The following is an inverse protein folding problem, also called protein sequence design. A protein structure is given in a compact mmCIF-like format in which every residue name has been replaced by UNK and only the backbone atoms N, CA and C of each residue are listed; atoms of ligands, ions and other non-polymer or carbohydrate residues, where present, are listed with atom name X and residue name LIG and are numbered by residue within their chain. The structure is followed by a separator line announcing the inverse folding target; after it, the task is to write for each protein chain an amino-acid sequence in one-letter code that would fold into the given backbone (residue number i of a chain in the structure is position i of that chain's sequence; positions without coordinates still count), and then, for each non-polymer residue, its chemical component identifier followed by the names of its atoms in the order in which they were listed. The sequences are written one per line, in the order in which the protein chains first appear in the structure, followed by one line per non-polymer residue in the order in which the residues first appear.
data_IF_977306705518
#
_entry.id   IF_977306705518
#
_cell.length_a   1.000
_cell.length_b   1.000
_cell.length_c   1.000
_cell.angle_alpha   90.00
_cell.angle_beta   90.00
_cell.angle_gamma   90.00
#
_symmetry.space_group_name_H-M   'P 1'
#
loop_
_entity.id
_entity.type
_entity.pdbx_description
1 polymer ?
#
# COMPACT_ATOMS: atom_id res chain seq x y z
N UNK A 1 -2.69 23.22 -8.30
CA UNK A 1 -2.68 24.56 -8.27
C UNK A 1 -3.53 25.13 -7.38
N UNK A 2 -4.97 24.55 -7.60
CA UNK A 2 -5.50 25.33 -6.09
C UNK A 2 -5.53 25.45 -4.77
N UNK A 3 -4.83 24.16 -4.88
CA UNK A 3 -4.12 24.15 -3.34
C UNK A 3 -3.19 24.32 -2.83
N UNK A 4 -1.94 25.02 -3.75
CA UNK A 4 -0.67 25.13 -3.41
C UNK A 4 0.20 23.87 -3.20
N UNK A 5 -0.12 22.81 -4.10
CA UNK A 5 0.35 21.59 -4.40
C UNK A 5 1.35 21.59 -5.77
N UNK A 6 2.30 21.78 -5.93
CA UNK A 6 3.27 21.84 -7.00
C UNK A 6 3.66 20.14 -7.43
N UNK A 7 3.45 19.56 -8.42
CA UNK A 7 3.91 18.31 -9.08
C UNK A 7 5.47 18.23 -9.16
N UNK A 8 5.88 19.56 -9.75
CA UNK A 8 7.37 19.29 -9.10
C UNK A 8 8.03 19.50 -8.04
N UNK A 9 6.92 19.83 -6.84
CA UNK A 9 7.90 20.23 -5.62
C UNK A 9 8.18 18.18 -5.21
N UNK A 10 6.88 18.06 -5.67
CA UNK A 10 6.76 16.56 -4.99
C UNK A 10 7.67 15.74 -5.60
N UNK A 11 7.63 15.49 -6.69
CA UNK A 11 9.21 14.68 -7.41
C UNK A 11 10.80 14.70 -6.94
N UNK A 12 11.16 16.59 -6.71
CA UNK A 12 11.73 16.80 -6.03
C UNK A 12 12.03 15.84 -4.30
N UNK A 13 10.89 16.26 -3.91
CA UNK A 13 10.97 15.64 -2.48
C UNK A 13 11.43 13.68 -2.82
N UNK A 14 10.72 13.34 -3.77
CA UNK A 14 10.61 12.30 -3.53
C UNK A 14 12.26 11.76 -4.10
N UNK A 15 13.33 12.34 -5.51
CA UNK A 15 14.27 12.45 -5.46
C UNK A 15 15.34 12.98 -4.54
N UNK A 16 15.22 13.78 -3.79
CA UNK A 16 16.29 13.94 -2.61
C UNK A 16 15.93 12.98 -1.31
N UNK A 17 15.00 12.01 -1.63
CA UNK A 17 14.37 11.10 -0.54
C UNK A 17 13.77 11.70 0.74
N UNK A 18 13.43 13.07 0.31
CA UNK A 18 12.64 13.34 1.48
C UNK A 18 10.85 13.20 1.57
N UNK A 19 10.53 12.83 0.58
CA UNK A 19 9.06 12.29 0.65
C UNK A 19 8.53 11.37 1.61
N UNK A 20 8.25 11.82 2.69
CA UNK A 20 7.86 11.62 4.00
C UNK A 20 6.43 11.36 4.22
N UNK A 21 5.88 10.70 5.17
CA UNK A 21 4.46 10.51 6.10
C UNK A 21 4.03 11.83 6.47
N UNK A 22 5.07 12.70 7.00
CA UNK A 22 5.06 13.97 7.48
C UNK A 22 4.46 15.04 6.50
N UNK A 23 5.68 14.76 5.47
CA UNK A 23 4.98 15.75 3.73
C UNK A 23 4.00 15.61 3.60
N UNK A 24 3.70 14.51 3.34
CA UNK A 24 2.13 13.89 3.14
C UNK A 24 1.02 14.55 3.53
N UNK A 25 1.03 14.58 5.08
CA UNK A 25 0.35 14.87 5.79
C UNK A 25 0.14 16.21 5.71
N UNK A 26 0.95 17.04 6.28
CA UNK A 26 1.17 18.49 6.00
C UNK A 26 0.56 19.20 4.70
N UNK A 27 0.52 18.92 3.20
CA UNK A 27 -0.03 18.86 2.58
C UNK A 27 -1.53 18.68 2.32
N UNK A 28 -1.85 17.61 3.00
CA UNK A 28 -3.90 16.75 2.69
C UNK A 28 -4.11 17.73 4.20
N UNK A 29 -3.59 17.64 5.31
CA UNK A 29 -4.66 18.07 6.87
C UNK A 29 -5.44 19.60 6.59
N UNK A 30 -6.60 19.30 7.40
CA UNK A 30 -7.32 20.69 7.26
C UNK A 30 -7.94 20.97 5.96
N UNK A 31 -7.41 20.26 4.77
CA UNK A 31 -8.15 20.24 3.98
C UNK A 31 -9.99 20.07 3.34
N UNK A 32 -10.12 18.90 4.32
CA UNK A 32 -11.33 18.45 4.35
C UNK A 32 -12.64 19.89 4.10
N UNK A 33 -13.15 19.55 3.80
CA UNK A 33 -14.38 20.08 3.09
C UNK A 33 -15.99 20.19 2.80
N UNK A 34 -16.93 20.23 3.63
CA UNK A 34 -18.02 20.07 3.57
C UNK A 34 -18.69 21.16 2.36
N UNK A 35 -18.64 20.41 1.20
CA UNK A 35 -18.90 21.49 0.00
C UNK A 35 -20.70 21.63 0.12
N UNK A 36 -21.16 20.92 0.68
CA UNK A 36 -23.10 20.92 0.72
C UNK A 36 -23.15 22.13 1.52
N UNK A 37 -22.67 21.94 2.95
CA UNK A 37 -23.22 22.67 3.89
C UNK A 37 -24.59 22.16 5.13
N UNK A 38 -24.18 21.22 4.91
CA UNK A 38 -25.13 19.67 5.57
C UNK A 38 -24.18 19.76 6.79
N UNK A 39 -23.10 19.86 6.86
CA UNK A 39 -22.68 19.73 8.71
C UNK A 39 -22.13 18.15 8.69
N UNK A 40 -22.10 17.25 7.35
CA UNK A 40 -21.61 15.45 7.11
C UNK A 40 -20.82 15.84 6.18
N UNK A 41 -19.84 14.79 6.58
CA UNK A 41 -18.58 14.51 5.56
C UNK A 41 -19.42 13.75 4.95
N UNK A 42 -19.25 13.34 3.72
CA UNK A 42 -20.07 12.25 2.24
C UNK A 42 -19.07 12.18 1.16
N UNK A 43 -18.23 11.00 1.10
CA UNK A 43 -17.18 11.20 -0.42
C UNK A 43 -18.12 11.24 -1.36
N UNK A 44 -19.28 11.81 -1.99
CA UNK A 44 -19.58 11.81 -3.20
C UNK A 44 -20.46 13.07 -3.32
N UNK A 45 -20.01 14.00 -1.74
CA UNK A 45 -20.78 15.38 -1.95
C UNK A 45 -19.51 16.22 -1.47
N UNK A 46 -18.37 15.87 -0.69
CA UNK A 46 -17.32 16.91 -0.28
C UNK A 46 -15.81 16.53 -0.45
N UNK A 47 -15.26 17.63 -0.44
CA UNK A 47 -13.80 17.42 -0.34
C UNK A 47 -13.05 16.69 0.25
N UNK A 48 -12.11 15.82 0.26
CA UNK A 48 -11.03 15.43 1.41
C UNK A 48 -9.51 15.82 0.95
N UNK A 49 -8.98 16.06 1.67
CA UNK A 49 -7.48 16.01 2.10
C UNK A 49 -6.89 14.39 1.28
N UNK A 50 -7.02 13.22 1.60
CA UNK A 50 -6.53 12.48 1.45
C UNK A 50 -7.95 11.24 1.16
N UNK A 51 -7.48 10.20 0.81
CA UNK A 51 -8.73 9.07 0.56
C UNK A 51 -8.11 7.73 0.74
N UNK A 52 -8.45 6.70 1.31
CA UNK A 52 -8.07 5.27 1.16
C UNK A 52 -9.33 4.41 1.87
N UNK A 53 -8.99 3.32 1.61
CA UNK A 53 -9.70 2.21 2.13
C UNK A 53 -9.36 1.93 4.00
N UNK A 54 -10.38 1.80 5.00
CA UNK A 54 -10.16 1.32 6.04
C UNK A 54 -10.08 0.05 6.22
N UNK A 55 -9.44 -0.88 6.17
CA UNK A 55 -9.33 -1.95 6.10
C UNK A 55 -7.81 -2.26 6.26
N UNK A 56 -7.58 -3.89 6.42
CA UNK A 56 -6.54 -4.50 7.10
C UNK A 56 -5.25 -4.43 5.53
N UNK A 57 -5.54 -4.41 5.19
CA UNK A 57 -4.23 -4.11 3.56
C UNK A 57 -4.18 -2.88 3.55
N UNK A 58 -4.43 -1.72 3.67
CA UNK A 58 -4.59 -0.30 3.19
C UNK A 58 -3.33 -0.12 4.74
N UNK A 59 -3.55 -0.97 6.63
CA UNK A 59 -2.99 -0.68 7.58
C UNK A 59 -1.46 -1.65 7.21
N UNK A 60 -1.60 -2.92 6.55
CA UNK A 60 -0.38 -3.36 6.33
C UNK A 60 0.76 -2.31 5.52
N UNK A 61 0.07 -2.10 4.49
CA UNK A 61 0.35 -1.36 3.43
C UNK A 61 0.83 0.09 4.17
N UNK A 62 0.52 1.19 4.95
CA UNK A 62 1.02 2.06 5.98
C UNK A 62 2.83 1.06 6.63
N UNK A 63 1.94 0.16 7.70
CA UNK A 63 3.36 -0.28 8.04
C UNK A 63 4.30 -0.87 7.65
N UNK A 64 4.02 -1.28 6.34
CA UNK A 64 5.20 -1.84 5.17
C UNK A 64 6.18 -0.75 4.61
N UNK A 65 5.49 0.31 4.18
CA UNK A 65 6.01 1.41 3.37
C UNK A 65 7.06 2.52 4.75
N UNK A 66 6.31 2.26 5.92
CA UNK A 66 7.69 2.70 7.15
C UNK A 66 8.46 2.09 7.37
N UNK A 67 9.19 0.67 6.68
CA UNK A 67 9.81 -0.24 6.81
C UNK A 67 9.71 -1.53 7.89
N UNK A 68 8.66 -1.33 8.23
CA UNK A 68 8.21 -2.67 9.27
C UNK A 68 7.86 -3.60 8.45
N UNK A 69 8.36 -4.71 8.78
CA UNK A 69 8.70 -6.13 8.27
C UNK A 69 7.44 -6.58 9.26
N UNK A 70 6.20 -7.49 8.58
CA UNK A 70 5.14 -7.98 9.31
C UNK A 70 5.74 -9.01 10.19
N UNK A 71 6.71 -10.38 9.35
CA UNK A 71 7.53 -11.12 9.79
C UNK A 71 8.61 -11.53 9.50
N UNK A 72 9.74 -11.66 10.33
CA UNK A 72 11.37 -12.06 9.70
C UNK A 72 11.92 -13.66 10.00
N UNK A 73 12.79 -13.75 9.43
CA UNK A 73 13.24 -15.05 9.47
C UNK A 73 14.24 -14.62 10.68
N UNK A 74 14.36 -15.55 11.84
CA UNK A 74 15.19 -15.55 13.16
C UNK A 74 16.68 -16.45 12.37
N UNK A 75 17.57 -15.79 13.40
CA UNK A 75 19.24 -16.75 13.07
C UNK A 75 19.22 -18.16 13.07
N UNK A 76 18.15 -18.90 13.20
CA UNK A 76 17.73 -20.14 12.58
C UNK A 76 17.23 -20.34 11.62
N UNK A 77 16.79 -19.51 11.31
CA UNK A 77 15.91 -19.62 9.81
C UNK A 77 14.53 -19.79 9.74
N UNK A 78 13.96 -19.71 11.63
CA UNK A 78 12.75 -19.69 11.85
C UNK A 78 11.57 -18.22 11.32
N UNK A 79 10.83 -18.19 11.23
CA UNK A 79 9.74 -17.23 11.04
C UNK A 79 9.32 -16.78 12.60
N UNK A 80 9.51 -15.20 12.62
CA UNK A 80 8.97 -14.42 14.03
C UNK A 80 8.42 -13.26 13.66
N UNK A 81 7.34 -12.67 14.83
CA UNK A 81 6.74 -12.00 15.00
C UNK A 81 7.27 -10.89 15.45
N UNK A 82 8.04 -9.46 15.37
CA UNK A 82 8.26 -8.64 16.01
C UNK A 82 7.13 -7.23 15.68
N UNK A 83 6.11 -7.36 16.43
CA UNK A 83 5.37 -5.85 15.91
C UNK A 83 4.89 -5.32 17.24
N UNK A 84 5.52 -5.69 18.22
CA UNK A 84 5.83 -5.28 19.46
C UNK A 84 7.04 -4.14 20.14
N UNK A 85 8.10 -4.38 18.91
CA UNK A 85 9.23 -3.62 19.00
C UNK A 85 8.43 -2.37 18.65
N UNK A 86 9.65 -1.20 19.75
CA UNK A 86 9.59 0.14 19.78
C UNK A 86 9.55 0.88 18.05
N UNK A 87 10.06 0.55 16.95
CA UNK A 87 9.90 1.23 16.18
C UNK A 87 8.42 0.91 15.66
N UNK A 88 8.02 -0.42 15.23
CA UNK A 88 6.54 -0.72 15.24
C UNK A 88 5.50 0.21 16.04
N UNK A 89 5.57 0.63 16.98
CA UNK A 89 4.41 1.20 17.98
C UNK A 89 4.87 2.62 17.55
N UNK A 90 5.60 3.12 17.61
CA UNK A 90 5.90 4.46 17.26
C UNK A 90 5.42 4.48 15.65
N UNK A 91 5.11 3.47 14.79
CA UNK A 91 4.94 4.08 13.45
C UNK A 91 3.53 3.65 13.74
N UNK A 92 2.88 2.94 14.22
CA UNK A 92 1.31 2.53 14.45
C UNK A 92 0.66 3.98 14.94
N UNK A 93 1.18 4.75 16.16
CA UNK A 93 1.13 5.46 16.84
C UNK A 93 1.18 7.01 15.94
N UNK A 94 1.79 6.73 14.60
CA UNK A 94 1.92 8.16 13.90
C UNK A 94 1.22 8.00 12.74
N UNK A 95 0.95 6.86 12.07
CA UNK A 95 0.03 6.40 11.23
C UNK A 95 -1.44 6.84 12.23
N UNK A 96 -2.21 6.25 13.34
CA UNK A 96 -3.20 6.56 13.70
C UNK A 96 -3.39 7.95 13.66
N UNK A 97 -2.35 9.02 14.14
CA UNK A 97 -2.43 10.37 14.33
C UNK A 97 -2.97 11.01 12.67
N UNK A 98 -2.43 10.17 11.71
CA UNK A 98 -2.52 10.86 10.45
C UNK A 98 -3.82 10.28 9.50
N UNK A 99 -4.20 9.15 10.09
CA UNK A 99 -5.06 8.22 8.92
C UNK A 99 -6.36 7.49 10.06
N UNK A 100 -6.51 8.11 11.58
CA UNK A 100 -7.71 7.72 11.73
C UNK A 100 -8.84 8.13 11.52
N UNK A 101 -9.76 7.76 11.02
CA UNK A 101 -10.40 7.38 10.59
C UNK A 101 -11.92 8.58 11.15
N UNK A 102 -12.12 9.36 10.33
CA UNK A 102 -13.32 10.83 10.66
C UNK A 102 -14.57 9.73 11.15
N UNK A 103 -15.31 9.76 11.94
CA UNK A 103 -16.51 9.07 12.72
C UNK A 103 -17.64 9.01 11.05
N UNK A 104 -17.73 10.25 10.60
CA UNK A 104 -18.46 10.26 9.80
C UNK A 104 -18.86 10.16 7.77
N UNK A 105 -17.53 9.19 7.85
CA UNK A 105 -16.99 8.47 6.56
C UNK A 105 -17.19 6.57 6.81
N UNK A 106 -18.35 6.73 7.55
CA UNK A 106 -18.95 5.19 8.04
C UNK A 106 -19.36 4.06 7.06
N UNK A 107 -19.59 5.00 5.62
CA UNK A 107 -20.57 4.48 4.88
C UNK A 107 -20.14 3.92 3.40
N UNK A 108 -18.99 4.10 2.77
CA UNK A 108 -18.44 3.11 1.58
C UNK A 108 -17.12 3.45 1.70
N UNK A 109 -16.48 2.18 2.11
CA UNK A 109 -15.22 2.11 1.58
C UNK A 109 -15.12 1.66 0.22
N UNK A 110 -16.19 1.48 -0.62
CA UNK A 110 -16.27 0.91 -1.68
C UNK A 110 -16.03 2.65 -3.04
N UNK A 111 -16.48 3.50 -2.29
CA UNK A 111 -16.87 4.79 -2.81
C UNK A 111 -15.03 5.86 -3.15
N UNK A 112 -14.25 5.64 -1.87
CA UNK A 112 -13.33 6.53 -2.01
C UNK A 112 -12.26 6.61 -3.48
N UNK A 113 -12.71 5.66 -4.01
CA UNK A 113 -11.97 5.64 -5.62
C UNK A 113 -12.81 6.57 -6.39
N UNK A 114 -14.12 6.82 -6.36
CA UNK A 114 -14.65 7.92 -7.01
C UNK A 114 -14.90 9.51 -6.71
N UNK A 115 -14.76 9.38 -5.14
CA UNK A 115 -14.09 10.56 -4.30
C UNK A 115 -12.86 11.50 -5.33
N UNK A 116 -11.89 10.63 -5.34
CA UNK A 116 -10.82 10.87 -5.98
C UNK A 116 -11.10 10.98 -7.87
N UNK A 117 -11.54 9.88 -8.38
CA UNK A 117 -11.87 10.12 -9.87
C UNK A 117 -12.89 11.38 -10.19
N UNK A 118 -13.53 11.95 -9.48
CA UNK A 118 -14.27 13.36 -9.36
C UNK A 118 -14.18 14.58 -8.91
N UNK A 119 -12.48 14.59 -8.65
CA UNK A 119 -11.77 15.33 -8.33
C UNK A 119 -12.26 16.16 -6.93
N UNK A 120 -12.63 15.14 -5.93
CA UNK A 120 -12.91 15.41 -4.50
C UNK A 120 -12.30 15.00 -3.45
N UNK A 121 -11.05 14.19 -4.09
CA UNK A 121 -9.42 14.62 -2.85
C UNK A 121 -8.21 14.76 -3.34
N UNK A 122 -7.39 15.44 -2.86
CA UNK A 122 -6.10 15.74 -3.46
C UNK A 122 -5.36 14.77 -3.23
N UNK A 123 -5.42 13.50 -2.43
CA UNK A 123 -4.55 12.72 -2.50
C UNK A 123 -5.56 11.41 -2.38
N UNK A 124 -4.75 10.81 -3.41
CA UNK A 124 -5.49 8.69 -3.11
C UNK A 124 -4.43 7.82 -2.67
N UNK A 125 -4.48 7.14 -1.93
CA UNK A 125 -3.61 6.12 -1.64
C UNK A 125 -4.76 4.47 -2.29
N UNK A 126 -3.66 4.08 -2.91
CA UNK A 126 -4.33 3.51 -4.09
C UNK A 126 -3.25 2.44 -4.72
N UNK A 127 -3.86 1.21 -5.22
CA UNK A 127 -3.23 0.29 -6.23
C UNK A 127 -2.73 1.16 -7.64
N UNK A 128 -1.64 0.36 -8.39
CA UNK A 128 -1.26 0.98 -9.36
C UNK A 128 -2.17 0.33 -10.30
N UNK A 129 -2.84 -0.83 -10.50
CA UNK A 129 -3.38 -1.03 -11.41
C UNK A 129 -5.07 -0.80 -11.26
N UNK A 130 -5.53 0.59 -10.24
CA UNK A 130 -6.52 1.18 -10.38
C UNK A 130 -6.36 2.66 -11.46
N UNK A 131 -5.51 2.38 -11.69
CA UNK A 131 -4.93 3.67 -13.09
C UNK A 131 -5.38 3.25 -14.10
N UNK A 132 -5.16 1.59 -14.25
CA UNK A 132 -5.60 0.93 -15.74
C UNK A 132 -7.56 0.71 -15.86
N UNK A 133 -8.10 0.78 -14.72
CA UNK A 133 -9.27 0.50 -14.56
C UNK A 133 -10.80 1.47 -13.57
N UNK A 134 -10.24 1.86 -12.78
CA UNK A 134 -11.00 2.66 -11.94
C UNK A 134 -10.50 4.00 -12.68
N UNK A 135 -9.23 4.67 -13.04
CA UNK A 135 -9.07 5.67 -13.06
C UNK A 135 -8.92 6.20 -14.46
N UNK A 136 -9.12 5.29 -15.30
CA UNK A 136 -8.85 5.07 -17.14
C UNK A 136 -9.41 6.41 -18.06
N UNK A 137 -10.56 6.85 -17.12
CA UNK A 137 -11.80 7.79 -17.55
C UNK A 137 -11.83 8.94 -16.99
N UNK A 138 -10.98 9.31 -16.14
CA UNK A 138 -10.73 10.03 -14.94
C UNK A 138 -10.78 11.65 -15.95
N UNK A 139 -11.48 12.51 -16.02
CA UNK A 139 -11.20 13.77 -16.70
C UNK A 139 -9.99 14.81 -16.07
N UNK A 140 -10.09 14.73 -15.09
CA UNK A 140 -8.18 15.02 -14.64
C UNK A 140 -6.88 14.67 -14.95
N UNK A 141 -5.90 15.50 -14.79
CA UNK A 141 -4.67 14.69 -14.78
C UNK A 141 -4.05 14.18 -13.41
N UNK A 142 -3.63 13.30 -13.35
CA UNK A 142 -3.14 12.82 -11.92
C UNK A 142 -1.59 12.54 -12.04
N UNK A 143 -0.98 12.59 -10.54
CA UNK A 143 0.19 11.39 -10.83
C UNK A 143 0.29 10.53 -10.00
N UNK A 144 1.46 9.34 -10.11
CA UNK A 144 1.97 8.27 -9.32
C UNK A 144 2.99 8.45 -8.79
N UNK A 145 2.83 8.44 -7.56
CA UNK A 145 3.35 8.69 -6.70
C UNK A 145 3.99 7.25 -5.74
N UNK A 146 5.46 6.98 -5.08
CA UNK A 146 5.87 5.85 -4.22
C UNK A 146 5.14 6.37 -3.09
N UNK A 147 4.96 5.10 -2.13
CA UNK A 147 4.62 5.93 -0.85
C UNK A 147 5.63 6.32 -0.39
N UNK A 148 5.05 7.19 0.54
CA UNK A 148 5.94 8.00 1.88
C UNK A 148 6.79 6.96 2.47
N UNK A 149 7.90 7.41 2.55
CA UNK A 149 8.99 7.20 3.92
C UNK A 149 8.44 7.26 5.64
N UNK A 150 9.06 6.70 6.25
CA UNK A 150 8.28 7.55 8.08
C UNK A 150 9.13 8.29 8.40
N UNK A 151 10.31 8.55 7.74
CA UNK A 151 11.30 10.20 8.17
C UNK A 151 12.33 10.10 6.68
N UNK A 152 13.07 10.83 6.97
CA UNK A 152 14.41 11.06 5.97
C UNK A 152 15.29 9.65 6.62
N UNK A 153 15.73 9.13 7.58
CA UNK A 153 16.71 8.17 8.16
C UNK A 153 16.15 7.13 7.04
N UNK A 154 14.74 6.88 7.13
CA UNK A 154 14.49 5.94 5.69
C UNK A 154 15.44 5.50 4.48
N UNK A 155 16.34 4.63 4.27
CA UNK A 155 16.94 4.19 3.46
C UNK A 155 16.21 4.69 2.18
N UNK A 156 15.56 3.45 1.72
CA UNK A 156 14.59 3.70 0.75
C UNK A 156 13.20 3.78 0.93
N UNK A 157 12.46 3.90 0.06
CA UNK A 157 10.75 3.29 -0.57
C UNK A 157 10.47 2.23 0.00
N UNK A 158 9.35 1.85 0.30
CA UNK A 158 8.72 0.72 -0.30
C UNK A 158 7.32 0.63 0.06
N UNK A 159 7.17 -0.19 -0.89
CA UNK A 159 5.97 -0.94 -2.10
C UNK A 159 5.33 -1.53 -1.77
N UNK A 160 4.05 -1.61 -1.34
CA UNK A 160 3.58 -3.19 -0.53
C UNK A 160 2.94 -3.87 -2.04
N UNK A 161 3.10 -5.26 -1.78
CA UNK A 161 2.29 -6.03 -3.43
C UNK A 161 1.06 -6.18 -2.53
N UNK A 162 -0.11 -6.23 -3.01
CA UNK A 162 -1.04 -6.61 -2.36
C UNK A 162 -1.46 -8.19 -2.75
N UNK A 163 -1.40 -8.80 -1.63
CA UNK A 163 -1.44 -10.62 -1.45
C UNK A 163 -2.87 -10.90 -2.19
N UNK A 164 -3.51 -9.98 -2.19
CA UNK A 164 -5.04 -10.71 -2.74
C UNK A 164 -5.12 -11.03 -4.34
N UNK A 165 -4.07 -9.70 -4.75
CA UNK A 165 -4.33 -10.16 -6.58
C UNK A 165 -3.19 -10.49 -7.27
N UNK A 166 -2.14 -11.28 -6.02
CA UNK A 166 -1.11 -11.80 -6.34
C UNK A 166 -1.19 -12.93 -7.01
N UNK A 167 -0.67 -13.66 -8.56
CA UNK A 167 -0.85 -14.61 -9.34
C UNK A 167 0.67 -15.71 -9.10
N UNK A 168 0.33 -16.57 -9.09
CA UNK A 168 1.64 -17.85 -8.59
C UNK A 168 1.40 -18.75 -9.82
N UNK A 169 2.24 -18.77 -10.83
CA UNK A 169 2.59 -20.47 -11.77
C UNK A 169 2.70 -21.57 -10.77
N UNK A 170 2.15 -22.37 -10.89
CA UNK A 170 2.42 -23.89 -10.05
C UNK A 170 2.83 -25.06 -11.26
N UNK A 171 3.30 -25.92 -11.14
CA UNK A 171 3.92 -27.10 -12.45
C UNK A 171 3.08 -28.34 -11.35
N UNK A 172 2.27 -28.93 -12.31
CA UNK A 172 1.49 -30.22 -10.82
C UNK A 172 2.22 -31.11 -10.97
N UNK A 173 2.57 -31.70 -9.69
CA UNK A 173 3.25 -33.03 -9.58
C UNK A 173 3.17 -33.81 -10.90
N UNK A 174 2.06 -34.41 -11.61
CA UNK A 174 1.92 -35.30 -12.47
C UNK A 174 2.46 -34.94 -13.48
N UNK A 175 3.29 -33.55 -13.65
CA UNK A 175 3.67 -33.18 -14.79
C UNK A 175 5.23 -33.94 -15.13
N UNK A 176 5.21 -34.66 -16.45
CA UNK A 176 5.94 -35.80 -16.65
C UNK A 176 7.68 -35.01 -17.00
N UNK A 177 7.66 -34.04 -17.20
CA UNK A 177 8.94 -33.46 -17.61
C UNK A 177 9.19 -31.95 -17.31
N UNK A 178 9.16 -31.84 -15.69
CA UNK A 178 9.25 -30.53 -14.46
C UNK A 178 10.54 -29.96 -15.10
N UNK A 179 11.79 -30.39 -15.85
CA UNK A 179 12.59 -29.74 -16.29
C UNK A 179 12.39 -28.79 -17.12
N UNK A 180 11.64 -29.05 -18.75
CA UNK A 180 11.34 -28.58 -19.67
C UNK A 180 10.16 -27.55 -19.13
N UNK A 181 9.01 -27.85 -18.51
CA UNK A 181 7.98 -27.59 -18.33
C UNK A 181 8.71 -26.19 -17.51
N UNK A 182 9.52 -26.25 -16.35
CA UNK A 182 10.50 -25.08 -15.67
C UNK A 182 11.12 -24.67 -16.57
N UNK A 183 11.78 -24.61 -17.39
CA UNK A 183 12.27 -23.91 -18.47
C UNK A 183 11.79 -23.07 -19.04
N UNK A 184 10.73 -23.68 -19.77
CA UNK A 184 9.26 -22.64 -20.20
C UNK A 184 9.09 -21.84 -19.72
N UNK A 185 8.86 -21.92 -18.48
CA UNK A 185 7.78 -21.04 -17.21
C UNK A 185 9.13 -19.50 -17.17
N UNK A 186 10.40 -19.89 -16.90
CA UNK A 186 11.51 -19.21 -16.96
C UNK A 186 11.67 -18.01 -17.94
N UNK A 187 11.55 -18.89 -19.54
CA UNK A 187 11.77 -18.16 -20.65
C UNK A 187 10.42 -17.09 -20.82
N UNK A 188 9.16 -17.48 -20.03
CA UNK A 188 7.85 -16.96 -20.47
C UNK A 188 8.10 -15.82 -19.79
N UNK A 189 8.94 -16.21 -18.11
CA UNK A 189 9.10 -14.76 -17.18
C UNK A 189 10.01 -13.82 -17.54
N UNK A 190 11.27 -14.28 -18.53
CA UNK A 190 12.06 -13.20 -18.87
C UNK A 190 11.35 -12.77 -19.96
N UNK A 191 10.54 -13.58 -20.99
CA UNK A 191 10.01 -12.37 -21.89
C UNK A 191 8.84 -11.85 -21.60
N UNK A 192 8.11 -11.70 -20.46
CA UNK A 192 7.35 -11.19 -19.72
C UNK A 192 8.03 -9.87 -19.27
N UNK A 193 9.17 -9.74 -18.60
CA UNK A 193 10.05 -8.24 -18.35
C UNK A 193 10.39 -7.63 -19.62
N UNK A 194 10.46 -7.97 -20.75
CA UNK A 194 11.00 -7.37 -22.20
C UNK A 194 9.96 -7.27 -22.49
N UNK A 195 8.47 -7.84 -22.50
CA UNK A 195 7.47 -7.23 -23.61
C UNK A 195 6.43 -6.77 -22.71
N UNK A 196 5.70 -7.54 -21.52
CA UNK A 196 4.38 -6.76 -21.04
C UNK A 196 5.39 -5.63 -19.83
N UNK A 197 6.08 -5.80 -19.59
CA UNK A 197 6.19 -4.24 -18.81
C UNK A 197 6.56 -2.97 -19.59
N UNK A 198 7.56 -2.73 -20.79
CA UNK A 198 7.03 -1.70 -21.65
C UNK A 198 5.58 -1.56 -22.25
N UNK A 199 4.92 -2.73 -22.82
CA UNK A 199 4.05 -2.42 -22.82
C UNK A 199 2.55 -2.18 -21.92
N UNK A 200 2.68 -2.32 -20.49
CA UNK A 200 2.31 -1.52 -19.51
C UNK A 200 2.45 -0.06 -19.99
N UNK A 201 4.03 0.09 -19.43
CA UNK A 201 4.06 1.47 -19.38
C UNK A 201 3.77 2.45 -20.71
N UNK A 202 4.03 1.63 -21.86
CA UNK A 202 3.81 2.64 -22.89
C UNK A 202 2.46 2.93 -23.80
N UNK A 203 1.83 1.47 -23.71
CA UNK A 203 0.54 1.79 -23.71
C UNK A 203 -0.60 2.06 -22.92
N UNK A 204 -0.60 2.03 -21.66
CA UNK A 204 -1.40 1.56 -20.75
C UNK A 204 -1.63 3.07 -19.60
N UNK A 205 -0.41 3.39 -19.36
CA UNK A 205 0.19 4.35 -18.70
C UNK A 205 0.32 5.75 -18.92
N UNK A 206 0.70 5.71 -20.36
CA UNK A 206 1.11 7.10 -20.57
C UNK A 206 0.05 7.88 -20.84
N UNK A 207 -1.49 7.16 -20.95
CA UNK A 207 -2.58 7.62 -21.48
C UNK A 207 -3.38 9.33 -20.70
N UNK A 208 -2.85 9.44 -19.31
CA UNK A 208 -3.17 10.29 -18.70
C UNK A 208 -2.60 10.64 -17.29
N UNK A 209 -2.12 9.16 -16.48
CA UNK A 209 -1.25 9.36 -15.60
C UNK A 209 0.24 9.44 -15.75
N UNK A 210 1.00 9.27 -16.67
CA UNK A 210 2.06 9.84 -17.09
C UNK A 210 2.51 10.36 -18.34
N UNK A 211 2.43 11.92 -18.01
CA UNK A 211 2.64 12.79 -18.82
C UNK A 211 3.92 13.69 -18.85
N UNK A 212 5.29 12.90 -18.71
CA UNK A 212 6.61 13.43 -18.37
C UNK A 212 6.92 12.00 -17.60
N UNK A 213 8.76 12.60 -18.04
CA UNK A 213 9.50 11.96 -17.79
C UNK A 213 9.78 11.35 -16.17
N UNK A 214 9.31 12.17 -15.26
CA UNK A 214 9.09 12.27 -13.95
C UNK A 214 8.32 11.12 -13.40
N UNK A 215 6.87 11.20 -13.87
CA UNK A 215 6.30 10.44 -13.56
C UNK A 215 6.39 8.41 -13.84
N UNK A 216 7.25 8.79 -14.84
CA UNK A 216 7.76 6.99 -15.33
C UNK A 216 8.65 6.98 -14.45
N UNK A 217 9.65 7.75 -13.89
CA UNK A 217 10.70 7.86 -13.00
C UNK A 217 10.00 7.33 -11.58
N UNK A 218 8.88 7.92 -11.07
CA UNK A 218 8.18 7.76 -9.98
C UNK A 218 7.66 6.13 -9.56
N UNK A 219 6.88 5.79 -11.23
CA UNK A 219 6.82 4.50 -11.22
C UNK A 219 7.87 3.32 -11.77
N UNK A 220 9.07 3.88 -12.00
CA UNK A 220 9.70 2.99 -11.46
C UNK A 220 10.20 2.46 -10.12
N UNK A 221 10.52 3.84 -9.10
CA UNK A 221 10.74 3.95 -7.71
C UNK A 221 9.56 2.56 -7.25
N UNK A 222 8.63 2.96 -7.69
CA UNK A 222 7.21 1.77 -7.04
C UNK A 222 7.55 0.87 -7.84
N UNK A 223 7.80 0.03 -8.47
CA UNK A 223 8.04 -1.59 -8.90
C UNK A 223 9.76 -1.89 -8.45
N UNK A 224 10.53 -1.46 -8.40
CA UNK A 224 11.71 -1.54 -8.05
C UNK A 224 11.74 -1.37 -6.55
N UNK A 225 11.08 -0.88 -5.48
CA UNK A 225 11.02 -0.90 -4.15
C UNK A 225 9.54 -1.98 -3.63
N UNK A 226 9.83 -2.67 -4.65
CA UNK A 226 8.32 -3.89 -4.49
C UNK A 226 8.32 -4.87 -3.14
N UNK A 227 7.53 -5.51 -2.02
CA UNK A 227 7.95 -6.00 -1.08
C UNK A 227 7.01 -6.61 -0.82
N UNK A 228 7.05 -7.88 -0.80
CA UNK A 228 5.76 -8.96 -0.23
C UNK A 228 5.96 -9.61 1.01
N UNK A 229 4.96 -10.04 2.41
CA UNK A 229 5.57 -10.30 3.54
C UNK A 229 4.37 -11.61 3.89
N UNK A 230 4.70 -12.75 3.88
CA UNK A 230 3.99 -14.03 3.98
C UNK A 230 3.25 -13.59 5.26
N UNK A 231 3.09 -13.02 6.31
CA UNK A 231 1.70 -12.58 6.99
C UNK A 231 0.59 -11.92 6.31
N UNK A 232 1.38 -10.84 5.20
CA UNK A 232 0.37 -10.52 4.55
C UNK A 232 -0.33 -11.27 3.31
N UNK A 233 0.16 -12.84 3.67
CA UNK A 233 -0.48 -13.49 2.32
C UNK A 233 -1.88 -14.51 3.40
N UNK A 234 -0.83 -15.02 4.69
CA UNK A 234 -1.24 -16.12 5.61
C UNK A 234 -2.22 -15.79 6.33
N UNK A 235 -2.32 -13.75 7.16
CA UNK A 235 -2.69 -13.27 8.03
C UNK A 235 -2.86 -14.08 9.43
N UNK A 236 -1.90 -14.35 9.89
CA UNK A 236 -1.76 -15.11 10.99
C UNK A 236 -2.13 -14.80 12.11
N UNK A 237 -3.25 -15.86 12.99
CA UNK A 237 -3.68 -15.40 13.79
C UNK A 237 -4.26 -14.10 13.98
N UNK A 238 -4.90 -12.96 13.08
CA UNK A 238 -5.06 -12.09 12.63
C UNK A 238 -4.92 -10.76 13.77
N UNK A 239 -3.62 -10.98 13.72
CA UNK A 239 -2.79 -9.95 14.42
C UNK A 239 -2.64 -8.83 13.45
N UNK A 240 -3.36 -8.50 12.18
CA UNK A 240 -3.25 -7.34 11.01
C UNK A 240 -4.23 -6.59 11.58
N UNK A 241 -5.23 -7.56 12.19
CA UNK A 241 -6.79 -6.84 12.81
C UNK A 241 -6.45 -5.46 13.86
N UNK A 242 -5.51 -5.84 14.55
CA UNK A 242 -5.04 -5.29 15.79
C UNK A 242 -4.27 -3.95 15.46
N UNK A 243 -3.72 -4.27 14.48
CA UNK A 243 -2.68 -2.94 13.53
C UNK A 243 -4.54 -2.04 12.95
N UNK A 244 -5.01 -2.35 12.11
CA UNK A 244 -6.08 -1.94 11.73
C UNK A 244 -6.98 -1.11 12.77
N UNK A 245 -7.17 -1.99 13.69
CA UNK A 245 -7.75 -1.33 14.65
C UNK A 245 -7.07 -0.18 15.27
N UNK A 246 -6.02 -0.04 15.35
CA UNK A 246 -5.77 0.82 16.27
C UNK A 246 -5.14 2.38 15.22
N UNK A 247 -4.84 1.36 14.08
CA UNK A 247 -4.69 3.01 13.06
C UNK A 247 -5.56 3.68 12.60
N UNK A 248 -7.13 2.87 12.46
CA UNK A 248 -8.15 3.52 12.01
C UNK A 248 -9.32 3.94 12.71
N UNK A 249 -9.22 3.42 13.88
CA UNK A 249 -10.37 2.77 14.88
C UNK A 249 -10.26 2.94 16.60
N UNK A 250 -8.94 4.05 16.62
CA UNK A 250 -8.87 4.29 18.14
C UNK A 250 -8.89 2.94 19.23
N UNK A 251 -8.25 2.12 18.24
CA UNK A 251 -8.51 0.62 19.41
C UNK A 251 -6.93 0.63 19.94
N UNK A 252 -7.26 0.00 20.94
CA UNK A 252 -5.74 -0.19 21.81
C UNK A 252 -4.62 -1.10 21.49
N UNK A 253 -3.59 -0.91 20.54
CA UNK A 253 -2.67 -1.66 19.75
C UNK A 253 -1.96 -3.08 21.05
N UNK A 254 -1.71 -2.72 21.94
CA UNK A 254 -0.89 -3.68 22.79
C UNK A 254 -1.76 -5.40 23.49
N UNK A 255 -2.83 -4.47 23.80
CA UNK A 255 -3.84 -5.70 24.19
C UNK A 255 -4.09 -6.29 23.33
N UNK A 256 -4.67 -5.71 22.03
CA UNK A 256 -5.11 -6.49 21.24
C UNK A 256 -3.86 -7.46 20.00
N UNK A 257 -2.80 -6.73 20.26
CA UNK A 257 -1.84 -7.79 20.15
C UNK A 257 -1.70 -8.71 20.53
N UNK A 258 -1.38 -8.74 21.79
CA UNK A 258 -1.30 -9.76 22.88
C UNK A 258 -2.54 -10.91 22.91
N UNK A 259 -3.40 -10.52 22.62
CA UNK A 259 -4.37 -11.46 22.53
C UNK A 259 -4.78 -11.83 21.24
N UNK A 260 -4.05 -11.64 20.23
CA UNK A 260 -3.62 -12.45 18.82
C UNK A 260 -2.69 -13.42 18.75
N UNK A 261 -1.45 -13.03 19.37
CA UNK A 261 -0.11 -13.59 19.17
C UNK A 261 -0.17 -14.81 19.65
N UNK A 262 -0.40 -15.74 20.64
CA UNK A 262 -0.67 -17.42 20.81
C UNK A 262 -1.30 -17.64 19.55
N UNK A 263 -2.30 -17.50 18.80
CA UNK A 263 -3.05 -17.91 17.71
C UNK A 263 -2.07 -17.50 16.46
N UNK A 264 -1.70 -16.44 16.55
CA UNK A 264 -0.49 -16.56 15.12
C UNK A 264 0.55 -17.17 15.47
N UNK A 265 1.12 -17.25 16.34
CA UNK A 265 2.74 -18.26 16.77
C UNK A 265 2.39 -19.61 16.64
N UNK A 266 1.12 -20.05 16.67
CA UNK A 266 0.49 -21.39 16.68
C UNK A 266 -0.04 -21.98 15.23
N UNK A 267 -0.23 -21.09 14.30
CA UNK A 267 -0.46 -20.80 12.98
C UNK A 267 1.15 -21.11 12.46
N UNK A 268 1.79 -20.07 12.85
CA UNK A 268 2.92 -19.47 12.10
C UNK A 268 4.03 -21.00 12.18
N UNK A 269 3.69 -21.90 13.39
CA UNK A 269 4.75 -23.26 13.77
C UNK A 269 4.03 -24.62 12.99
N UNK A 270 2.64 -24.19 13.08
CA UNK A 270 1.75 -25.46 11.59
C UNK A 270 2.56 -25.25 10.31
N UNK A 271 2.49 -23.91 10.14
CA UNK A 271 3.24 -23.21 8.50
C UNK A 271 4.71 -23.91 8.19
N UNK A 272 4.93 -23.15 8.99
CA UNK A 272 6.43 -24.11 9.15
C UNK A 272 7.14 -25.58 9.26
N UNK A 273 5.92 -26.39 10.44
CA UNK A 273 5.86 -27.36 9.94
C UNK A 273 5.79 -28.37 8.48
N UNK A 274 4.87 -27.87 7.80
CA UNK A 274 4.40 -27.81 6.29
C UNK A 274 5.39 -28.11 5.93
N UNK A 275 6.46 -27.12 5.82
CA UNK A 275 7.81 -27.04 4.62
C UNK A 275 8.86 -27.46 5.43
N UNK A 276 9.02 -28.58 6.34
CA UNK A 276 10.29 -29.21 7.19
C UNK A 276 10.41 -30.84 6.80
#
# INVERSE_FOLDING_TARGET
ENYGVEEQTIYDLVYDGKWTFDELYNRYNGLDTDLNGDGKMHCLDDFYGIVTEYNNLTSTLLLVANGVKLCETDADGRLAFHLDDERTVAVIDKMAKYFQKIENNNDNTLLFDQTFKYDRALFAIHYVESTLRRFRDMESDYVILPMPKYDDAQDTYVSYINPWVLGFVSIPLTQDDIDKTGFITEVLEYKSVEMLRPAIYDVTLKGKALRNEDSLAMLDIVFDTTYLDYNGIYEFGGVLGAVNGAIFYDKPYASAYEAALPKAEAQLEEFMQAFS
#
